data_IF_068865463330
#
_entry.id   IF_068865463330
#
_cell.length_a   1.000
_cell.length_b   1.000
_cell.length_c   1.000
_cell.angle_alpha   90.00
_cell.angle_beta   90.00
_cell.angle_gamma   90.00
#
_symmetry.space_group_name_H-M   'P 1'
#
loop_
_entity.id
_entity.type
_entity.pdbx_description
1 polymer ?
#
# COMPACT_ATOMS: atom_id res chain seq x y z
N UNK A 1 -19.78 -24.83 -1.27
CA UNK A 1 -18.74 -23.97 -1.49
C UNK A 1 -18.93 -22.92 -2.43
N UNK A 2 -18.45 -21.77 -1.80
CA UNK A 2 -18.62 -20.52 -2.44
C UNK A 2 -17.53 -20.05 -3.45
N UNK A 3 -18.00 -19.65 -4.71
CA UNK A 3 -16.42 -19.06 -5.72
C UNK A 3 -16.67 -17.68 -5.71
N UNK A 4 -15.65 -16.85 -5.33
CA UNK A 4 -14.85 -16.16 -5.33
C UNK A 4 -14.13 -15.31 -6.41
N UNK A 5 -14.91 -14.17 -7.14
CA UNK A 5 -14.37 -13.39 -8.34
C UNK A 5 -13.62 -12.14 -8.12
N UNK A 6 -12.38 -12.17 -6.83
CA UNK A 6 -11.82 -10.87 -6.75
C UNK A 6 -11.29 -10.07 -7.48
N UNK A 7 -11.10 -9.95 -8.66
CA UNK A 7 -11.31 -9.25 -9.97
C UNK A 7 -12.70 -8.87 -10.69
N UNK A 8 -13.38 -8.94 -10.01
CA UNK A 8 -14.69 -8.28 -10.37
C UNK A 8 -15.59 -8.05 -9.05
N UNK A 9 -15.00 -7.87 -8.20
CA UNK A 9 -15.22 -7.10 -6.87
C UNK A 9 -15.23 -5.71 -6.86
N UNK A 10 -16.10 -5.01 -6.79
CA UNK A 10 -16.14 -3.40 -6.48
C UNK A 10 -15.20 -2.87 -6.06
N UNK A 11 -14.26 -3.42 -4.88
CA UNK A 11 -13.67 -2.99 -3.90
C UNK A 11 -12.44 -3.24 -3.98
N UNK A 12 -12.30 -4.54 -3.96
CA UNK A 12 -10.68 -4.84 -4.56
C UNK A 12 -10.29 -5.12 -5.94
N UNK A 13 -11.09 -4.94 -6.62
CA UNK A 13 -10.56 -5.13 -8.21
C UNK A 13 -9.47 -6.35 -8.79
N UNK A 14 -9.37 -7.22 -7.84
CA UNK A 14 -8.14 -8.31 -7.93
C UNK A 14 -7.70 -8.71 -6.37
N UNK A 15 -6.83 -9.79 -6.37
CA UNK A 15 -6.69 -10.55 -5.07
C UNK A 15 -5.32 -9.47 -4.34
N UNK A 16 -4.32 -9.27 -4.57
CA UNK A 16 -2.95 -8.89 -4.20
C UNK A 16 -2.38 -8.15 -5.28
N UNK A 17 -0.93 -7.36 -4.86
CA UNK A 17 0.02 -6.93 -5.65
C UNK A 17 0.77 -7.76 -6.16
N UNK A 18 1.76 -7.21 -7.07
CA UNK A 18 2.77 -8.69 -7.43
C UNK A 18 3.54 -7.29 -8.52
N UNK A 19 5.20 -7.62 -7.81
CA UNK A 19 6.09 -6.65 -8.40
C UNK A 19 6.06 -6.70 -9.99
N UNK A 20 6.06 -5.79 -10.58
CA UNK A 20 6.52 -5.64 -12.23
C UNK A 20 7.57 -5.17 -12.09
N UNK A 21 8.60 -4.93 -13.56
CA UNK A 21 9.62 -3.85 -13.83
C UNK A 21 9.30 -2.48 -13.17
N UNK A 22 8.39 -1.67 -13.85
CA UNK A 22 7.65 -0.85 -13.26
C UNK A 22 7.42 -0.30 -11.95
N UNK A 23 7.35 -1.33 -10.91
CA UNK A 23 6.73 -1.39 -9.53
C UNK A 23 7.62 -0.46 -8.53
N UNK A 24 9.11 -0.58 -8.70
CA UNK A 24 10.27 0.09 -7.69
C UNK A 24 9.20 1.64 -7.82
N UNK A 25 9.41 1.95 -9.06
CA UNK A 25 9.18 3.53 -9.32
C UNK A 25 7.50 4.02 -8.94
N UNK A 26 6.53 3.50 -9.44
CA UNK A 26 5.41 3.31 -8.85
C UNK A 26 5.22 3.43 -7.38
N UNK A 27 5.99 2.53 -6.77
CA UNK A 27 5.57 2.71 -4.92
C UNK A 27 6.78 3.83 -4.81
N UNK A 28 7.43 4.29 -4.96
CA UNK A 28 8.26 5.73 -4.60
C UNK A 28 7.02 6.50 -5.08
N UNK A 29 7.04 6.83 -6.19
CA UNK A 29 5.56 7.81 -6.21
C UNK A 29 4.61 7.79 -5.21
N UNK A 30 4.19 6.68 -4.89
CA UNK A 30 2.94 6.33 -4.19
C UNK A 30 3.23 6.46 -2.74
N UNK A 31 4.13 6.56 -2.34
CA UNK A 31 5.02 6.77 -0.92
C UNK A 31 4.61 8.22 -0.42
N UNK A 32 4.98 8.82 -1.69
CA UNK A 32 5.25 10.45 -1.12
C UNK A 32 3.98 11.38 -1.21
N UNK A 33 3.98 11.88 0.23
CA UNK A 33 2.32 12.38 0.52
C UNK A 33 1.90 13.99 -0.63
N UNK A 34 0.52 13.71 -0.38
CA UNK A 34 0.47 14.87 -0.87
C UNK A 34 -0.22 15.97 -0.08
N UNK A 35 0.63 17.29 -0.36
CA UNK A 35 0.53 18.15 0.21
C UNK A 35 0.60 18.16 1.71
N UNK A 36 1.56 17.00 1.92
CA UNK A 36 1.50 16.87 4.05
C UNK A 36 0.51 16.44 4.60
N UNK A 37 -0.49 16.08 4.05
CA UNK A 37 -2.68 15.98 4.07
C UNK A 37 -2.58 14.55 4.07
N UNK A 38 -2.48 14.17 2.53
CA UNK A 38 -2.39 12.79 2.47
C UNK A 38 -1.99 12.11 2.25
N UNK A 39 -1.83 10.55 2.65
CA UNK A 39 -0.78 9.46 2.67
C UNK A 39 -1.41 8.16 2.53
N UNK A 40 -0.64 7.64 1.67
CA UNK A 40 -0.94 6.40 1.05
C UNK A 40 -0.47 5.17 2.21
N UNK A 41 -1.07 3.86 2.20
CA UNK A 41 -1.22 2.64 2.53
C UNK A 41 -1.42 1.34 1.97
N UNK A 42 -0.64 0.56 2.23
CA UNK A 42 -1.30 -0.79 1.74
C UNK A 42 -0.40 -2.26 1.40
N UNK A 43 -0.49 -3.32 1.38
CA UNK A 43 0.75 -4.24 1.12
C UNK A 43 1.55 -4.00 -0.13
N UNK A 44 0.53 -3.48 -1.55
CA UNK A 44 1.26 -3.03 -2.80
C UNK A 44 2.61 -2.08 -2.31
N UNK A 45 2.24 -1.32 -1.69
CA UNK A 45 3.91 -0.14 -0.46
C UNK A 45 4.79 -0.73 0.24
N UNK A 46 4.81 -1.98 0.41
CA UNK A 46 5.50 -2.53 1.02
C UNK A 46 6.59 -2.66 0.48
N UNK A 47 7.87 -2.15 0.79
CA UNK A 47 9.01 -2.40 0.21
C UNK A 47 9.89 -3.62 0.88
N UNK A 48 9.23 -4.91 0.49
CA UNK A 48 10.24 -5.92 1.17
C UNK A 48 9.87 -7.46 0.48
N UNK A 49 10.24 -8.55 0.87
CA UNK A 49 10.33 -9.49 0.59
C UNK A 49 8.99 -10.28 0.42
N UNK A 50 7.61 -9.53 1.30
CA UNK A 50 6.49 -9.75 1.72
C UNK A 50 5.54 -8.98 0.96
N UNK A 51 5.48 -9.02 -0.10
CA UNK A 51 4.55 -8.20 -0.92
C UNK A 51 3.14 -8.92 -1.14
N UNK A 52 2.24 -8.79 -1.05
CA UNK A 52 0.94 -9.34 -1.09
C UNK A 52 0.30 -10.05 0.23
N UNK A 53 1.19 -9.77 1.71
CA UNK A 53 0.25 -10.14 2.46
C UNK A 53 -0.11 -9.05 3.50
N UNK A 54 -0.76 -9.91 4.88
CA UNK A 54 -1.34 -8.95 5.52
C UNK A 54 -0.30 -8.33 6.07
N UNK A 55 0.56 -8.88 6.57
CA UNK A 55 1.43 -8.04 7.49
C UNK A 55 2.82 -6.95 6.37
N UNK A 56 2.91 -7.32 5.15
CA UNK A 56 2.71 -6.07 4.41
C UNK A 56 2.22 -4.60 4.46
N UNK A 57 0.82 -4.89 4.31
CA UNK A 57 -0.36 -4.04 4.95
C UNK A 57 -0.20 -3.16 5.95
N UNK A 58 0.19 -4.21 7.16
CA UNK A 58 0.29 -3.97 8.45
C UNK A 58 1.33 -2.70 8.69
N UNK A 59 2.58 -3.51 8.20
CA UNK A 59 3.88 -2.61 8.43
C UNK A 59 3.91 -1.17 7.14
N UNK A 60 3.18 -1.36 6.25
CA UNK A 60 2.99 -0.18 5.06
C UNK A 60 2.39 1.08 5.96
N UNK A 61 1.35 0.42 6.71
CA UNK A 61 0.15 1.55 7.48
C UNK A 61 0.71 1.86 8.45
N UNK A 62 2.15 1.28 9.69
CA UNK A 62 2.50 1.61 10.34
C UNK A 62 3.84 3.12 9.94
N UNK A 63 4.46 2.55 8.78
CA UNK A 63 5.14 3.63 7.82
C UNK A 63 4.47 4.74 7.72
N UNK A 64 3.32 4.84 7.23
CA UNK A 64 2.15 5.84 6.30
C UNK A 64 2.15 6.78 7.99
N UNK A 65 1.55 6.21 9.04
CA UNK A 65 1.35 6.87 10.65
C UNK A 65 2.26 7.39 10.81
N UNK A 66 3.57 6.91 10.95
CA UNK A 66 5.13 7.72 11.82
C UNK A 66 5.31 9.03 10.64
N UNK A 67 4.94 8.67 9.36
CA UNK A 67 5.32 9.84 8.24
C UNK A 67 4.35 11.11 8.29
N UNK A 68 2.69 10.68 8.63
CA UNK A 68 1.97 12.14 9.17
C UNK A 68 2.77 12.51 10.65
N UNK A 69 2.28 11.62 11.46
CA UNK A 69 3.37 12.08 13.18
C UNK A 69 4.23 13.06 12.87
N UNK A 70 5.06 12.44 12.03
CA UNK A 70 6.00 13.30 11.76
C UNK A 70 5.95 14.82 10.96
N UNK A 71 4.92 15.26 10.75
CA UNK A 71 4.80 16.24 10.05
C UNK A 71 3.73 17.03 10.65
N UNK A 72 3.14 16.59 12.05
CA UNK A 72 2.67 17.59 12.65
C UNK A 72 3.18 18.63 13.99
N UNK A 73 3.40 19.88 13.23
CA UNK A 73 3.71 20.91 14.55
C UNK A 73 3.63 20.45 15.85
N UNK A 74 4.99 20.84 16.10
CA UNK A 74 5.64 20.44 17.70
C UNK A 74 4.79 21.49 18.96
#
# INVERSE_FOLDING_TARGET
STVQNWGAEPYAYGAYSYATVGAPVARAALATPVAGTLFFAGEGLYEGPAGGTVEAALASGQAAARAMLGQLPR
#
